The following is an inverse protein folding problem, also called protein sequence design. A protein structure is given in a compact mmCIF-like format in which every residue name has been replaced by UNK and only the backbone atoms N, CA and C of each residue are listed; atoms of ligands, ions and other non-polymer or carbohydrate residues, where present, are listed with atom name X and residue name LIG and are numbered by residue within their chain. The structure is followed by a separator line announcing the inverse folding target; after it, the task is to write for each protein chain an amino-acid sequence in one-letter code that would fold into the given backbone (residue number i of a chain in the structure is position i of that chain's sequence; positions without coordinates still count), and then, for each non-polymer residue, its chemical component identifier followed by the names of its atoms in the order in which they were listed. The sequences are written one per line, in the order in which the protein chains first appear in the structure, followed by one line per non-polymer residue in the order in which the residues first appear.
data_IF_716937220288
#
_entry.id   IF_716937220288
#
_cell.length_a   1.000
_cell.length_b   1.000
_cell.length_c   1.000
_cell.angle_alpha   90.00
_cell.angle_beta   90.00
_cell.angle_gamma   90.00
#
_symmetry.space_group_name_H-M   'P 1'
#
loop_
_entity.id
_entity.type
_entity.pdbx_description
1 polymer ?
#
# COMPACT_ATOMS: atom_id res chain seq x y z
N UNK A 1 4.76 -11.05 -1.94
CA UNK A 1 4.54 -9.02 -0.96
C UNK A 1 6.03 -9.14 -0.27
N UNK A 2 6.60 -9.68 0.84
CA UNK A 2 7.26 -10.23 1.86
C UNK A 2 8.86 -9.38 1.50
N UNK A 3 9.00 -9.64 0.03
CA UNK A 3 10.53 -8.96 -0.91
C UNK A 3 9.98 -7.86 -0.87
N UNK A 4 8.53 -7.20 -1.67
CA UNK A 4 8.46 -5.64 -1.74
C UNK A 4 8.58 -4.54 -0.69
N UNK A 5 8.12 -5.40 0.47
CA UNK A 5 7.61 -4.70 1.49
C UNK A 5 9.35 -4.52 2.61
N UNK A 6 9.50 -2.92 3.23
CA UNK A 6 10.64 -3.40 4.29
C UNK A 6 9.64 -3.51 5.04
N UNK A 7 10.89 -4.55 5.99
CA UNK A 7 10.14 -4.77 7.78
C UNK A 7 9.48 -3.41 9.02
N UNK A 8 10.43 -2.27 8.09
CA UNK A 8 9.64 -0.85 8.86
C UNK A 8 8.83 -0.28 8.48
N UNK A 9 8.13 -0.48 7.26
CA UNK A 9 6.78 -0.22 6.14
C UNK A 9 5.50 0.32 7.37
N UNK A 10 5.29 1.60 7.35
CA UNK A 10 4.18 2.01 7.58
C UNK A 10 3.08 2.57 5.95
N UNK A 11 2.00 1.46 6.41
CA UNK A 11 0.69 2.30 5.76
C UNK A 11 -0.64 3.17 6.08
N UNK A 12 -0.91 3.77 5.76
CA UNK A 12 -1.82 4.86 6.33
C UNK A 12 -2.66 5.27 5.70
N UNK A 13 -4.09 5.05 6.23
CA UNK A 13 -5.30 5.67 5.94
C UNK A 13 -6.11 6.70 6.94
N UNK A 14 -6.94 7.51 6.05
CA UNK A 14 -7.66 8.18 6.85
C UNK A 14 -8.97 7.77 7.16
N UNK A 15 -9.57 7.51 8.23
CA UNK A 15 -10.44 6.92 8.59
C UNK A 15 -11.50 7.81 9.46
N UNK A 16 -12.82 7.50 9.66
CA UNK A 16 -14.09 8.55 9.84
C UNK A 16 -14.81 7.19 10.90
N UNK A 17 -15.20 7.70 11.83
CA UNK A 17 -16.04 6.62 12.59
C UNK A 17 -17.76 7.74 12.71
N UNK A 18 -18.33 6.84 12.93
CA UNK A 18 -20.00 7.31 12.86
C UNK A 18 -20.23 8.71 13.55
N UNK A 19 -19.54 9.35 14.28
CA UNK A 19 -19.52 10.77 14.71
C UNK A 19 -19.03 11.80 13.70
N UNK A 20 -18.28 11.06 12.50
CA UNK A 20 -17.51 11.67 11.98
C UNK A 20 -16.05 12.25 12.27
N UNK A 21 -15.58 12.16 13.70
CA UNK A 21 -14.53 12.31 13.74
C UNK A 21 -13.27 11.64 13.06
N UNK A 22 -11.80 12.26 12.81
CA UNK A 22 -11.28 11.38 12.02
C UNK A 22 -10.14 10.87 12.54
N UNK A 23 -9.47 9.54 12.24
CA UNK A 23 -8.45 9.66 12.58
C UNK A 23 -7.16 8.39 11.53
N UNK A 24 -6.16 8.44 12.01
CA UNK A 24 -5.34 7.70 10.87
C UNK A 24 -5.30 6.28 11.37
N UNK A 25 -5.04 5.12 10.35
CA UNK A 25 -5.23 4.06 10.41
C UNK A 25 -3.78 3.76 9.97
N UNK A 26 -3.06 3.37 11.08
CA UNK A 26 -1.70 2.79 10.51
C UNK A 26 -1.26 0.73 10.35
N UNK A 27 -1.03 0.50 9.74
CA UNK A 27 -0.90 -0.48 9.29
C UNK A 27 0.74 -1.25 8.89
N UNK A 28 1.57 -2.45 9.53
CA UNK A 28 2.71 -2.30 9.47
C UNK A 28 2.74 -3.15 8.43
N UNK A 29 4.41 -3.91 7.87
CA UNK A 29 4.53 -4.83 7.07
C UNK A 29 3.87 -6.14 7.69
N UNK A 30 4.26 -6.21 8.96
CA UNK A 30 3.64 -7.59 9.39
C UNK A 30 2.32 -8.00 8.95
N UNK A 31 1.17 -6.98 9.98
CA UNK A 31 0.18 -7.04 9.32
C UNK A 31 -0.28 -7.01 7.99
N UNK A 32 0.41 -6.19 6.92
CA UNK A 32 0.02 -6.53 5.83
C UNK A 32 0.05 -8.34 4.86
N UNK A 33 1.41 -8.62 5.72
CA UNK A 33 1.73 -10.06 5.36
C UNK A 33 0.57 -11.33 5.83
N UNK A 34 0.52 -10.61 6.81
CA UNK A 34 -0.30 -11.99 7.88
C UNK A 34 -2.14 -11.59 7.21
N UNK A 35 -2.75 -10.49 7.00
CA UNK A 35 -3.74 -10.06 6.18
C UNK A 35 -3.47 -11.06 4.83
N UNK A 36 -2.60 -10.45 4.05
CA UNK A 36 -2.65 -11.53 2.48
C UNK A 36 -2.30 -12.45 2.75
N UNK A 37 -2.06 -13.38 3.97
CA UNK A 37 -1.57 -14.74 4.20
C UNK A 37 -3.17 -15.17 4.43
N UNK A 38 -4.26 -14.59 5.05
CA UNK A 38 -5.25 -15.02 5.71
C UNK A 38 -6.51 -14.57 4.55
N UNK A 39 -6.11 -14.31 3.27
CA UNK A 39 -6.81 -14.02 2.07
C UNK A 39 -7.89 -12.63 1.91
N UNK A 40 -7.04 -11.65 3.01
CA UNK A 40 -7.58 -10.20 2.84
C UNK A 40 -7.73 -9.73 1.78
N UNK A 41 -8.39 -9.20 1.12
CA UNK A 41 -8.36 -8.29 0.04
C UNK A 41 -8.36 -9.65 -0.66
N UNK A 42 -8.85 -10.36 -1.15
CA UNK A 42 -9.18 -10.96 -2.30
C UNK A 42 -10.56 -11.69 -2.33
N UNK A 43 -10.81 -10.75 -3.42
CA UNK A 43 -12.51 -10.86 -3.52
C UNK A 43 -12.63 -11.09 -5.19
N UNK A 44 -13.37 -12.38 -5.05
CA UNK A 44 -13.72 -12.98 -6.50
C UNK A 44 -15.13 -12.42 -6.83
N UNK A 45 -16.07 -11.27 -6.40
CA UNK A 45 -17.38 -10.33 -6.80
C UNK A 45 -16.55 -9.55 -7.45
N UNK A 46 -15.18 -8.87 -7.69
CA UNK A 46 -14.92 -8.38 -8.63
C UNK A 46 -14.82 -8.37 -10.33
N UNK A 47 -15.36 -7.19 -10.82
CA UNK A 47 -15.27 -7.25 -12.52
C UNK A 47 -14.39 -6.75 -12.92
N UNK A 48 -14.13 -5.94 -12.68
CA UNK A 48 -12.49 -4.72 -12.93
C UNK A 48 -11.55 -5.46 -12.01
N UNK A 49 -10.04 -6.33 -12.65
CA UNK A 49 -9.27 -6.87 -11.89
C UNK A 49 -7.66 -5.93 -12.95
N UNK A 50 -8.48 -5.01 -13.26
CA UNK A 50 -7.26 -4.20 -14.00
C UNK A 50 -6.46 -3.51 -12.89
N UNK A 51 -5.32 -3.43 -12.93
CA UNK A 51 -4.26 -2.58 -12.20
C UNK A 51 -3.07 -1.78 -12.86
N UNK A 52 -3.60 -0.37 -12.51
CA UNK A 52 -2.71 0.45 -13.27
C UNK A 52 -1.79 1.04 -12.27
N UNK A 53 -0.44 1.01 -12.87
CA UNK A 53 0.79 1.46 -11.67
C UNK A 53 1.29 2.64 -12.62
N UNK A 54 1.54 4.18 -11.50
CA UNK A 54 2.80 4.40 -12.20
C UNK A 54 3.90 5.24 -11.42
N UNK A 55 4.91 4.99 -12.28
CA UNK A 55 6.44 5.29 -11.65
C UNK A 55 5.70 6.86 -11.86
N UNK A 56 6.05 7.52 -10.49
CA UNK A 56 6.29 9.39 -10.85
C UNK A 56 7.30 9.38 -10.90
N UNK A 57 8.36 9.35 -10.05
CA UNK A 57 10.13 9.63 -10.26
C UNK A 57 10.94 8.87 -9.21
N UNK A 58 12.34 8.39 -9.82
CA UNK A 58 13.12 7.68 -9.59
C UNK A 58 14.49 8.17 -9.72
N UNK A 59 14.94 8.49 -8.13
CA UNK A 59 16.08 9.55 -8.05
C UNK A 59 17.00 9.06 -6.72
N UNK A 60 18.19 9.18 -7.01
CA UNK A 60 19.09 8.66 -6.09
C UNK A 60 18.97 7.42 -4.89
N UNK A 61 18.28 6.34 -5.27
CA UNK A 61 17.76 5.62 -4.36
C UNK A 61 16.62 5.72 -3.76
N UNK A 62 15.88 6.39 -4.37
CA UNK A 62 14.03 7.24 -3.77
C UNK A 62 12.94 6.97 -4.87
N UNK A 63 12.33 6.47 -5.20
CA UNK A 63 10.70 6.52 -6.09
C UNK A 63 10.37 6.33 -5.09
N UNK A 64 8.72 7.06 -5.82
CA UNK A 64 7.65 7.52 -5.92
C UNK A 64 6.81 6.76 -6.92
N UNK A 65 5.79 6.00 -6.33
CA UNK A 65 4.61 5.04 -7.38
C UNK A 65 3.33 5.16 -6.86
N UNK A 66 2.51 5.54 -7.97
CA UNK A 66 0.70 5.12 -7.76
C UNK A 66 0.51 3.69 -8.45
N UNK A 67 -0.62 3.32 -7.36
CA UNK A 67 -0.80 1.87 -7.86
C UNK A 67 -2.61 2.02 -7.77
N UNK A 68 -3.39 1.62 -8.22
CA UNK A 68 -4.64 2.15 -8.62
C UNK A 68 -5.73 1.06 -9.32
N UNK A 69 -6.74 0.65 -8.39
CA UNK A 69 -7.22 -0.44 -9.10
C UNK A 69 -9.15 -0.16 -8.36
N UNK A 70 -9.58 -0.63 -8.68
CA UNK A 70 -11.26 -0.68 -9.00
C UNK A 70 -11.64 -0.30 -7.07
N UNK A 71 -11.25 -0.66 -6.04
CA UNK A 71 -11.19 -1.41 -5.09
C UNK A 71 -10.55 -0.10 -4.10
N UNK A 72 -9.13 0.67 -4.79
CA UNK A 72 -8.43 1.21 -3.98
C UNK A 72 -6.99 2.10 -4.76
N UNK A 73 -6.95 3.10 -3.99
CA UNK A 73 -5.41 3.92 -4.82
C UNK A 73 -4.46 4.06 -3.28
N UNK A 74 -3.33 3.06 -3.68
CA UNK A 74 -2.01 3.57 -3.15
C UNK A 74 -1.10 4.32 -3.77
N UNK A 75 -0.64 5.50 -2.81
CA UNK A 75 0.87 6.07 -3.13
C UNK A 75 1.73 5.35 -2.24
N UNK A 76 2.46 5.05 -2.73
CA UNK A 76 4.02 4.62 -2.24
C UNK A 76 5.07 5.13 -2.69
N UNK A 77 6.17 4.89 -1.48
CA UNK A 77 7.21 5.42 -1.57
C UNK A 77 8.43 4.69 -0.69
N UNK A 78 9.64 4.00 -2.23
CA UNK A 78 10.29 3.63 -2.38
C UNK A 78 12.01 3.64 -1.80
N UNK A 79 12.76 3.09 -1.66
CA UNK A 79 13.85 3.30 -0.96
C UNK A 79 14.74 1.97 -1.92
N UNK A 80 15.75 2.07 -2.44
CA UNK A 80 16.76 0.67 -2.60
C UNK A 80 17.57 0.82 -1.65
N UNK A 81 17.50 -0.65 -1.23
CA UNK A 81 18.18 -1.65 -0.36
C UNK A 81 19.44 -1.91 -0.70
N UNK A 82 20.16 -2.53 0.00
CA UNK A 82 20.56 -4.03 -0.40
C UNK A 82 20.29 -4.88 -1.44
N UNK A 83 19.14 -5.50 -1.00
CA UNK A 83 18.58 -6.17 -1.46
C UNK A 83 18.04 -6.07 -2.52
N UNK A 84 17.29 -4.78 -2.87
CA UNK A 84 16.83 -4.14 -4.01
C UNK A 84 15.78 -2.93 -3.24
N UNK A 85 14.99 -2.70 -4.52
CA UNK A 85 13.61 -2.19 -3.74
C UNK A 85 12.61 -2.18 -3.05
N UNK A 86 12.37 -1.53 -1.95
CA UNK A 86 11.85 -2.13 -0.75
C UNK A 86 10.49 -0.56 -0.60
N UNK A 87 9.22 -1.26 -0.29
CA UNK A 87 8.56 -0.04 -0.29
C UNK A 87 8.55 0.28 1.47
N UNK A 88 8.25 1.17 1.52
CA UNK A 88 8.57 1.95 2.84
C UNK A 88 7.34 2.89 3.74
N UNK A 89 6.83 3.72 2.63
CA UNK A 89 5.42 3.95 3.52
C UNK A 89 4.81 4.05 2.08
N UNK A 90 3.43 3.97 2.64
CA UNK A 90 1.66 4.06 1.61
C UNK A 90 1.03 4.68 2.39
N UNK A 91 0.72 6.05 1.05
CA UNK A 91 -0.88 6.74 2.02
C UNK A 91 -1.67 5.37 0.95
N UNK A 92 -3.05 5.39 1.60
CA UNK A 92 -3.57 4.41 0.81
C UNK A 92 -5.62 4.91 0.86
N UNK A 93 -6.28 5.32 -0.03
CA UNK A 93 -7.87 5.38 0.09
C UNK A 93 -8.28 4.03 -0.73
N UNK A 94 -9.68 3.82 -0.42
CA UNK A 94 -10.79 3.12 -0.44
C UNK A 94 -11.66 3.90 -1.52
N UNK A 95 -11.78 3.34 -2.93
CA UNK A 95 -12.33 3.92 -3.78
C UNK A 95 -13.84 3.53 -3.65
#
# INVERSE_FOLDING_TARGET
MERALHPELAKRSLEQDASGAESVRTITAREMIEMTASGVGQREDVGDRRIDVEVHDVSDGIAGATVRCALYVDLLQLLKTREGWRIVNVAWRDR
#
